data_IF_929845871693
#
_entry.id   IF_929845871693
#
_cell.length_a   1.000
_cell.length_b   1.000
_cell.length_c   1.000
_cell.angle_alpha   90.00
_cell.angle_beta   90.00
_cell.angle_gamma   90.00
#
_symmetry.space_group_name_H-M   'P 1'
#
loop_
_entity.id
_entity.type
_entity.pdbx_description
1 polymer ?
#
# COMPACT_ATOMS: atom_id res chain seq x y z
N UNK A 1 23.76 -13.44 60.69
CA UNK A 1 22.02 -13.37 60.25
C UNK A 1 21.80 -14.03 58.93
N UNK A 2 20.44 -15.00 59.13
CA UNK A 2 20.39 -15.68 57.98
C UNK A 2 20.02 -15.43 56.42
N UNK A 3 20.86 -15.84 55.19
CA UNK A 3 20.06 -17.12 54.86
C UNK A 3 21.14 -17.57 54.03
N UNK A 4 21.78 -18.78 53.70
CA UNK A 4 21.44 -19.99 52.92
C UNK A 4 20.94 -19.58 51.59
N UNK A 5 22.06 -19.80 50.67
CA UNK A 5 21.63 -21.09 49.51
C UNK A 5 22.52 -21.13 48.35
N UNK A 6 22.86 -22.67 48.32
CA UNK A 6 23.99 -22.78 47.41
C UNK A 6 23.11 -23.56 46.08
N UNK A 7 23.11 -23.13 45.22
CA UNK A 7 22.47 -24.50 43.94
C UNK A 7 23.68 -23.61 42.85
N UNK A 8 24.12 -24.70 42.65
CA UNK A 8 24.66 -24.32 41.61
C UNK A 8 23.94 -25.56 40.35
N UNK A 9 23.66 -24.92 39.58
CA UNK A 9 22.82 -26.06 38.11
C UNK A 9 23.70 -25.47 36.47
N UNK A 10 24.65 -26.38 36.52
CA UNK A 10 24.66 -26.67 35.07
C UNK A 10 23.30 -26.69 34.44
N UNK A 11 23.12 -26.14 33.52
CA UNK A 11 22.28 -26.36 32.27
C UNK A 11 22.76 -26.21 31.23
N UNK A 12 23.58 -26.78 30.30
CA UNK A 12 22.49 -27.57 29.17
C UNK A 12 22.82 -26.99 27.85
N UNK A 13 23.77 -27.16 27.06
CA UNK A 13 23.81 -27.31 26.31
C UNK A 13 22.72 -27.64 25.08
N UNK A 14 21.70 -26.72 24.96
CA UNK A 14 21.11 -26.97 23.82
C UNK A 14 21.51 -25.76 22.31
N UNK A 15 22.02 -26.78 21.56
CA UNK A 15 22.28 -26.06 19.74
C UNK A 15 20.62 -26.18 19.63
N UNK A 16 20.43 -25.14 19.15
CA UNK A 16 19.16 -24.60 18.30
C UNK A 16 19.94 -23.87 17.31
N UNK A 17 20.81 -24.26 16.35
CA UNK A 17 21.10 -23.69 14.74
C UNK A 17 19.55 -23.39 14.22
N UNK A 18 18.84 -22.47 14.67
CA UNK A 18 17.79 -22.07 13.29
C UNK A 18 18.13 -22.13 12.15
N UNK A 19 18.12 -23.65 11.38
CA UNK A 19 18.23 -22.66 10.32
C UNK A 19 17.04 -22.11 10.07
N UNK A 20 17.19 -20.84 9.89
CA UNK A 20 16.39 -19.74 9.14
C UNK A 20 16.72 -20.23 7.49
N UNK A 21 15.69 -21.24 7.36
CA UNK A 21 15.17 -21.15 6.01
C UNK A 21 15.09 -19.89 5.52
N UNK A 22 15.48 -19.58 4.68
CA UNK A 22 15.21 -18.40 3.62
C UNK A 22 13.69 -18.60 3.01
N UNK A 23 12.81 -17.93 3.73
CA UNK A 23 11.36 -18.21 3.49
C UNK A 23 11.87 -17.54 2.26
N UNK A 24 11.03 -18.91 1.28
CA UNK A 24 11.15 -19.11 -0.09
C UNK A 24 10.80 -17.28 -0.85
N UNK A 25 11.62 -16.62 -0.82
CA UNK A 25 11.40 -15.62 -1.38
C UNK A 25 10.67 -15.22 -2.17
N UNK A 26 8.99 -15.90 -2.11
CA UNK A 26 7.77 -15.22 -3.26
C UNK A 26 8.31 -13.97 -3.37
N UNK A 27 8.16 -14.01 -4.89
CA UNK A 27 8.47 -12.73 -5.64
C UNK A 27 6.98 -11.64 -5.04
N UNK A 28 7.12 -10.76 -4.45
CA UNK A 28 6.14 -9.91 -3.70
C UNK A 28 5.69 -9.30 -5.40
N UNK A 29 4.42 -9.78 -5.17
CA UNK A 29 3.41 -8.97 -6.28
C UNK A 29 2.24 -8.34 -5.79
N UNK A 30 1.50 -7.29 -6.90
CA UNK A 30 0.58 -6.66 -6.15
C UNK A 30 -0.41 -7.41 -6.11
N UNK A 31 -1.27 -7.62 -4.85
CA UNK A 31 -1.93 -8.75 -4.18
C UNK A 31 -1.58 -9.84 -3.37
N UNK A 32 -0.43 -9.71 -3.23
CA UNK A 32 0.29 -10.94 -2.45
C UNK A 32 -0.24 -10.34 -0.94
N UNK A 33 -0.72 -11.34 0.01
CA UNK A 33 -1.19 -11.30 1.44
C UNK A 33 0.13 -11.03 2.00
N UNK A 34 -0.34 -9.71 3.17
CA UNK A 34 0.53 -9.46 3.76
C UNK A 34 -0.41 -9.04 5.34
N UNK A 35 0.82 -9.02 6.45
CA UNK A 35 0.14 -9.20 7.93
C UNK A 35 0.40 -7.98 8.42
N UNK A 36 1.56 -6.99 8.55
CA UNK A 36 1.81 -5.77 8.98
C UNK A 36 1.18 -4.29 7.83
N UNK A 37 0.37 -3.69 8.06
CA UNK A 37 -0.15 -2.23 7.51
C UNK A 37 1.21 -1.21 7.11
N UNK A 38 1.36 -1.33 6.50
CA UNK A 38 2.58 0.15 6.35
C UNK A 38 4.24 -0.72 5.88
N UNK A 39 4.12 -2.06 6.15
CA UNK A 39 5.19 -2.70 5.67
C UNK A 39 5.73 -2.52 4.59
N UNK A 40 6.67 -1.84 3.96
CA UNK A 40 7.58 -1.64 2.76
C UNK A 40 8.42 -3.18 2.18
N UNK A 41 8.39 -3.40 0.87
CA UNK A 41 9.40 -4.67 0.27
C UNK A 41 9.42 -3.86 -0.48
N UNK A 42 10.96 -4.24 -0.98
CA UNK A 42 11.55 -4.16 -2.21
C UNK A 42 11.70 -5.16 -3.65
N UNK A 43 11.29 -5.04 -4.71
CA UNK A 43 11.69 -6.16 -5.53
C UNK A 43 12.04 -5.53 -6.71
N UNK A 44 13.25 -5.93 -7.25
CA UNK A 44 13.69 -4.79 -8.42
C UNK A 44 13.72 -3.46 -8.11
N UNK A 45 13.43 -2.59 -9.40
CA UNK A 45 13.17 -1.33 -9.03
C UNK A 45 11.25 -1.19 -8.34
N UNK A 46 10.81 -2.25 -8.00
CA UNK A 46 9.56 -1.82 -7.35
C UNK A 46 9.91 -1.49 -6.06
N UNK A 47 9.08 -0.53 -5.55
CA UNK A 47 8.35 -0.75 -3.85
C UNK A 47 7.30 -1.20 -3.72
N UNK A 48 7.47 -2.18 -3.01
CA UNK A 48 5.69 -2.26 -2.74
C UNK A 48 5.58 -2.02 -1.23
N UNK A 49 4.10 -1.66 -0.70
CA UNK A 49 3.61 -1.55 0.34
C UNK A 49 2.56 -2.35 1.36
N UNK A 50 2.34 -2.54 1.88
CA UNK A 50 1.02 -3.52 2.48
C UNK A 50 0.15 -2.88 3.13
N UNK A 51 -0.92 -2.91 2.31
CA UNK A 51 -2.40 -1.70 2.80
C UNK A 51 -3.41 -2.52 2.15
N UNK A 52 -4.50 -2.09 2.14
CA UNK A 52 -5.59 -2.19 1.65
C UNK A 52 -5.59 -1.67 -0.31
N UNK A 53 -6.00 -2.54 -0.91
CA UNK A 53 -5.99 -2.00 -2.27
C UNK A 53 -7.20 -1.26 -2.92
N UNK A 54 -7.67 -0.54 -2.94
CA UNK A 54 -8.27 -0.02 -3.33
C UNK A 54 -9.33 -0.88 -4.86
N UNK A 55 -8.18 -1.08 -6.25
CA UNK A 55 -8.64 -2.10 -6.80
C UNK A 55 -8.78 -3.38 -7.39
N UNK A 56 -8.86 -4.16 -6.24
CA UNK A 56 -8.50 -5.50 -5.61
C UNK A 56 -8.72 -6.22 -4.54
N UNK A 57 -10.34 -6.59 -4.71
CA UNK A 57 -10.71 -7.70 -4.10
C UNK A 57 -10.29 -8.73 -3.05
N UNK A 58 -9.18 -8.71 -2.44
CA UNK A 58 -10.67 -8.71 -0.90
C UNK A 58 -10.13 -7.95 0.03
N UNK A 59 -10.88 -7.76 1.34
CA UNK A 59 -11.29 -7.25 2.62
C UNK A 59 -9.44 -7.06 3.29
N UNK A 60 -8.76 -7.63 3.08
CA UNK A 60 -7.39 -8.12 3.80
C UNK A 60 -6.24 -7.45 2.99
N UNK A 61 -5.71 -6.88 4.18
CA UNK A 61 -4.21 -6.22 3.90
C UNK A 61 -2.96 -6.85 2.37
N UNK A 62 -2.90 -6.68 1.23
CA UNK A 62 -2.63 -6.94 0.67
C UNK A 62 -0.98 -6.24 -0.09
N UNK A 63 0.11 -6.19 -0.60
CA UNK A 63 1.07 -5.63 -1.10
C UNK A 63 0.28 -5.02 -2.16
N UNK A 64 0.81 -3.71 -2.16
CA UNK A 64 0.18 -2.65 -3.47
C UNK A 64 1.67 -2.11 -3.67
N UNK A 65 1.96 -1.66 -4.87
CA UNK A 65 3.14 -0.85 -5.91
C UNK A 65 2.95 0.65 -4.75
N UNK A 66 3.86 1.01 -4.59
CA UNK A 66 4.09 2.58 -3.68
C UNK A 66 3.14 3.59 -4.62
N UNK A 67 3.58 3.25 -5.97
CA UNK A 67 3.23 4.15 -6.90
C UNK A 67 1.36 3.88 -7.01
N UNK A 68 0.85 2.94 -6.95
CA UNK A 68 -0.68 2.81 -6.87
C UNK A 68 -1.02 3.49 -5.44
N UNK A 69 -0.72 3.37 -4.42
CA UNK A 69 -1.04 4.11 -3.05
C UNK A 69 -1.08 5.68 -2.82
N UNK A 70 0.47 5.74 -3.46
CA UNK A 70 0.78 7.30 -3.64
C UNK A 70 -0.17 8.13 -5.09
N UNK A 71 -0.32 7.39 -6.09
CA UNK A 71 -1.20 7.62 -6.98
C UNK A 71 -2.82 8.13 -6.71
N UNK A 72 -3.19 6.64 -6.10
CA UNK A 72 -4.35 6.70 -5.45
C UNK A 72 -4.73 7.91 -4.46
N UNK A 73 -4.01 8.47 -3.90
CA UNK A 73 -4.18 9.98 -2.78
C UNK A 73 -4.01 10.57 -3.79
N UNK A 74 -3.47 10.84 -5.05
CA UNK A 74 -3.60 12.55 -6.15
C UNK A 74 -5.12 12.12 -6.83
N UNK A 75 -5.54 11.06 -7.14
CA UNK A 75 -6.81 10.73 -7.62
C UNK A 75 -7.68 11.20 -6.49
N UNK A 76 -7.72 11.07 -5.18
CA UNK A 76 -8.94 11.34 -4.35
C UNK A 76 -8.28 12.90 -3.99
N UNK A 77 -7.14 13.23 -4.17
CA UNK A 77 -7.10 15.35 -4.42
C UNK A 77 -7.91 15.49 -5.20
N UNK A 78 -7.70 14.96 -6.43
CA UNK A 78 -7.99 15.74 -7.91
C UNK A 78 -9.58 15.66 -7.34
N UNK A 79 -9.96 14.33 -6.99
CA UNK A 79 -11.65 14.73 -6.70
C UNK A 79 -12.08 15.71 -5.81
N UNK A 80 -11.61 15.61 -4.53
CA UNK A 80 -11.72 16.72 -3.93
C UNK A 80 -11.79 18.34 -4.18
N UNK A 81 -10.64 18.16 -5.42
CA UNK A 81 -11.07 19.53 -6.00
C UNK A 81 -12.29 19.50 -6.59
N UNK A 82 -12.23 18.74 -7.70
CA UNK A 82 -13.82 18.74 -8.11
C UNK A 82 -15.28 18.68 -7.41
N UNK A 83 -15.12 17.76 -6.47
CA UNK A 83 -16.35 18.22 -5.65
C UNK A 83 -16.46 19.58 -4.96
N UNK A 84 -14.86 20.22 -4.46
CA UNK A 84 -15.45 21.67 -4.35
C UNK A 84 -15.58 22.83 -5.60
N UNK A 85 -15.18 22.64 -6.66
CA UNK A 85 -15.45 23.32 -7.63
C UNK A 85 -17.04 23.60 -8.60
N UNK A 86 -17.17 21.84 -8.49
CA UNK A 86 -18.70 21.59 -9.64
C UNK A 86 -19.81 22.43 -8.87
N UNK A 87 -19.99 23.38 -8.28
CA UNK A 87 -21.04 24.04 -8.01
C UNK A 87 -20.70 25.31 -8.41
N UNK A 88 -19.76 26.00 -8.18
CA UNK A 88 -19.19 27.27 -8.57
C UNK A 88 -18.93 27.26 -10.09
N UNK A 89 -18.72 26.13 -11.12
CA UNK A 89 -18.40 26.15 -12.34
C UNK A 89 -19.57 27.15 -13.48
N UNK A 90 -20.52 26.43 -12.80
CA UNK A 90 -21.49 26.94 -13.68
C UNK A 90 -21.86 28.44 -13.35
N UNK A 91 -21.30 28.52 -12.69
CA UNK A 91 -21.44 30.71 -11.65
C UNK A 91 -20.50 31.24 -12.92
N UNK A 92 -19.27 30.49 -12.97
CA UNK A 92 -18.28 31.05 -13.43
C UNK A 92 -18.48 30.95 -15.34
N UNK A 93 -19.72 31.19 -15.79
CA UNK A 93 -19.79 30.47 -17.05
C UNK A 93 -19.40 29.42 -17.75
N UNK A 94 -19.03 29.37 -19.15
CA UNK A 94 -18.49 28.62 -20.02
C UNK A 94 -17.06 28.06 -19.67
N UNK A 95 -16.22 28.70 -19.23
CA UNK A 95 -15.08 28.85 -18.87
C UNK A 95 -14.84 28.04 -17.38
N UNK A 96 -15.44 27.90 -16.86
CA UNK A 96 -15.70 27.26 -15.70
C UNK A 96 -16.38 25.87 -15.69
N UNK A 97 -17.32 25.70 -16.52
CA UNK A 97 -17.59 24.49 -16.98
C UNK A 97 -16.39 23.76 -17.89
N UNK A 98 -15.74 24.17 -18.61
CA UNK A 98 -14.83 23.46 -19.55
C UNK A 98 -13.66 23.36 -18.51
N UNK A 99 -13.28 23.76 -17.61
CA UNK A 99 -12.02 23.62 -16.61
C UNK A 99 -12.69 22.59 -15.91
N UNK A 100 -13.71 22.31 -15.19
CA UNK A 100 -14.61 21.41 -14.81
C UNK A 100 -14.65 19.88 -15.72
N UNK A 101 -14.61 20.06 -16.65
CA UNK A 101 -14.76 18.99 -17.72
C UNK A 101 -12.94 18.66 -17.92
N UNK A 102 -11.97 19.53 -18.33
CA UNK A 102 -10.55 18.96 -18.04
C UNK A 102 -10.72 17.94 -16.80
N UNK A 103 -10.68 18.61 -15.63
CA UNK A 103 -10.17 18.15 -14.23
C UNK A 103 -11.27 16.68 -14.31
N UNK A 104 -12.37 16.45 -14.75
CA UNK A 104 -12.96 15.22 -15.23
C UNK A 104 -12.28 13.96 -15.86
N UNK A 105 -12.03 14.86 -17.26
CA UNK A 105 -10.84 13.81 -18.18
C UNK A 105 -9.64 13.44 -17.64
N UNK A 106 -9.24 14.39 -16.79
CA UNK A 106 -8.00 13.88 -15.86
C UNK A 106 -8.00 12.96 -14.77
N UNK A 107 -8.89 12.95 -14.05
CA UNK A 107 -9.13 12.26 -13.28
C UNK A 107 -9.53 10.72 -13.37
N UNK A 108 -10.31 11.03 -15.00
CA UNK A 108 -10.41 9.06 -15.63
C UNK A 108 -8.89 8.98 -15.97
N UNK A 109 -8.34 9.60 -16.61
CA UNK A 109 -6.82 8.96 -16.90
C UNK A 109 -6.30 8.56 -15.96
N UNK A 110 -6.19 8.94 -14.98
CA UNK A 110 -5.70 9.04 -14.02
C UNK A 110 -5.95 7.33 -12.82
N UNK A 111 -7.53 7.31 -12.93
CA UNK A 111 -8.17 6.37 -12.35
C UNK A 111 -7.38 4.58 -13.20
N UNK A 112 -7.64 4.70 -15.26
CA UNK A 112 -7.45 3.80 -15.40
C UNK A 112 -6.04 3.88 -15.47
N UNK A 113 -4.99 4.50 -15.78
CA UNK A 113 -3.58 4.25 -15.23
C UNK A 113 -3.35 3.15 -13.61
N UNK A 114 -4.28 4.00 -13.11
CA UNK A 114 -4.03 3.29 -11.72
C UNK A 114 -4.78 2.14 -11.86
N UNK A 115 -5.65 1.66 -12.16
CA UNK A 115 -6.60 0.25 -12.16
C UNK A 115 -5.45 -0.31 -13.26
N UNK A 116 -4.91 0.20 -14.57
CA UNK A 116 -4.49 -0.66 -15.42
C UNK A 116 -2.98 -1.24 -15.40
N UNK A 117 -2.33 -0.31 -14.45
CA UNK A 117 -0.76 -0.61 -14.76
C UNK A 117 -0.45 -0.57 -13.28
N UNK A 118 -0.92 0.51 -12.09
CA UNK A 118 0.04 0.51 -10.75
C UNK A 118 -0.47 -0.83 -9.47
N UNK A 119 -1.65 -0.38 -10.04
CA UNK A 119 -3.13 -1.15 -8.77
C UNK A 119 -3.54 -2.57 -9.49
N UNK A 120 -3.35 -3.22 -10.59
CA UNK A 120 -3.40 -4.46 -10.91
C UNK A 120 -2.96 -5.33 -10.79
N UNK A 121 -3.58 -6.53 -9.96
CA UNK A 121 -3.02 -7.98 -9.83
C UNK A 121 -1.97 -8.28 -10.01
N UNK A 122 -0.96 -8.65 -9.82
CA UNK A 122 0.01 -9.41 -10.52
C UNK A 122 1.38 -8.39 -10.77
N UNK A 123 1.35 -7.19 -10.95
CA UNK A 123 2.47 -6.17 -11.08
C UNK A 123 3.32 -6.03 -10.21
#
# INVERSE_FOLDING_TARGET
>A
MLRKIVIATTLGLFLATSVVTPASAATIKTGSSCTKAGSTKKVGSKIYVCGKNPFVTPTKNTYLLKACRDGYKVYLEAKDGYESFKDLAPLLGAEGVAQLDELTKSMDSIYSTLQTKACKKGV
#
